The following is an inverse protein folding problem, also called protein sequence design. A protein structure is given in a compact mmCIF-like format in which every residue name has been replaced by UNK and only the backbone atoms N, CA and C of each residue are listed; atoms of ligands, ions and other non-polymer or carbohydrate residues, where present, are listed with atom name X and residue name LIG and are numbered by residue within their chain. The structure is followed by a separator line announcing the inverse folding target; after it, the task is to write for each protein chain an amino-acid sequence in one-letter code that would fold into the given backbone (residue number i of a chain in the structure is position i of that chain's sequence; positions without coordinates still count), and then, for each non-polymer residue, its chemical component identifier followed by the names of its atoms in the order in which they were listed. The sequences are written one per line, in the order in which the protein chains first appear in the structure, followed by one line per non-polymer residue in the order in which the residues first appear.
data_IF_977471304380
#
_entry.id   IF_977471304380
#
_cell.length_a   1.000
_cell.length_b   1.000
_cell.length_c   1.000
_cell.angle_alpha   90.00
_cell.angle_beta   90.00
_cell.angle_gamma   90.00
#
_symmetry.space_group_name_H-M   'P 1'
#
loop_
_entity.id
_entity.type
_entity.pdbx_description
1 polymer ?
#
# COMPACT_ATOMS: atom_id res chain seq x y z
N UNK A 1 -10.26 3.80 -23.48
CA UNK A 1 -8.39 3.94 -24.65
C UNK A 1 -8.15 5.42 -24.16
N UNK A 2 -7.27 5.86 -22.73
CA UNK A 2 -6.14 5.11 -23.09
C UNK A 2 -5.42 5.16 -21.32
N UNK A 3 -5.14 3.94 -20.90
CA UNK A 3 -4.65 3.85 -19.96
C UNK A 3 -3.07 4.03 -20.05
N UNK A 4 -2.87 5.01 -18.99
CA UNK A 4 -1.61 5.76 -18.84
C UNK A 4 -1.27 5.23 -17.89
N UNK A 5 -0.33 4.29 -16.59
CA UNK A 5 0.41 4.28 -15.75
C UNK A 5 1.02 5.15 -15.79
N UNK A 6 1.41 6.40 -15.05
CA UNK A 6 2.26 7.29 -14.89
C UNK A 6 3.19 7.18 -14.32
N UNK A 7 4.59 6.57 -14.44
CA UNK A 7 6.00 6.10 -14.37
C UNK A 7 6.65 7.73 -14.38
N UNK A 8 6.44 8.69 -13.09
CA UNK A 8 7.34 9.33 -12.84
C UNK A 8 8.68 9.49 -12.80
N UNK A 9 9.79 9.85 -13.82
CA UNK A 9 10.83 9.59 -14.14
C UNK A 9 11.22 10.94 -13.36
N UNK A 10 12.10 11.13 -12.15
CA UNK A 10 12.84 11.71 -11.40
C UNK A 10 14.26 12.04 -11.73
N UNK A 11 15.27 12.19 -12.78
CA UNK A 11 16.24 12.03 -12.76
C UNK A 11 16.76 13.24 -12.41
N UNK A 12 17.76 12.44 -10.79
CA UNK A 12 18.25 13.21 -10.13
C UNK A 12 20.12 12.98 -10.50
N UNK A 13 20.71 13.84 -11.10
CA UNK A 13 22.16 12.79 -11.76
C UNK A 13 23.07 13.46 -10.63
N UNK A 14 23.96 12.76 -9.90
CA UNK A 14 24.96 12.77 -8.85
C UNK A 14 26.21 11.56 -9.63
N UNK A 15 27.43 11.68 -9.48
CA UNK A 15 28.21 10.49 -9.76
C UNK A 15 28.20 9.43 -9.35
N UNK A 16 28.25 7.76 -9.57
CA UNK A 16 28.78 7.06 -10.03
C UNK A 16 28.96 6.56 -8.63
N UNK A 17 27.55 5.82 -8.01
CA UNK A 17 27.08 4.45 -7.48
C UNK A 17 26.21 4.25 -7.62
N UNK A 18 25.57 3.02 -7.69
CA UNK A 18 24.65 2.61 -8.24
C UNK A 18 23.27 3.27 -8.38
N UNK A 19 22.84 3.75 -9.15
CA UNK A 19 21.64 4.33 -9.51
C UNK A 19 20.22 3.55 -8.94
N UNK A 20 20.27 3.78 -7.35
CA UNK A 20 18.83 3.02 -7.29
C UNK A 20 17.55 3.98 -7.69
N UNK A 21 16.68 3.16 -8.29
CA UNK A 21 15.02 3.48 -9.35
C UNK A 21 14.49 2.88 -8.51
N UNK A 22 13.78 3.83 -7.90
CA UNK A 22 12.31 4.22 -6.99
C UNK A 22 11.66 3.84 -8.10
N UNK A 23 10.97 2.50 -8.38
CA UNK A 23 9.78 2.09 -8.93
C UNK A 23 8.39 2.28 -7.98
N UNK A 24 7.80 2.91 -8.55
CA UNK A 24 6.49 3.52 -7.48
C UNK A 24 5.17 2.28 -8.37
N UNK A 25 5.00 1.77 -7.51
CA UNK A 25 4.09 0.63 -8.66
C UNK A 25 2.81 1.72 -7.74
N UNK A 26 2.59 2.66 -8.04
CA UNK A 26 1.09 3.99 -7.98
C UNK A 26 0.62 3.41 -9.32
N UNK A 27 -0.96 2.18 -9.10
CA UNK A 27 -1.65 2.51 -10.17
C UNK A 27 -2.61 3.42 -9.68
N UNK A 28 -1.97 4.58 -9.76
CA UNK A 28 -2.84 5.48 -9.87
C UNK A 28 -4.42 5.04 -10.50
N UNK A 29 -5.25 4.85 -9.67
CA UNK A 29 -6.42 5.77 -9.85
C UNK A 29 -5.75 6.78 -9.00
N UNK A 30 -6.10 7.70 -10.31
CA UNK A 30 -6.82 9.18 -9.52
C UNK A 30 -7.66 9.16 -9.33
N UNK A 31 -8.01 9.29 -7.60
CA UNK A 31 -9.56 9.47 -7.52
C UNK A 31 -9.74 10.15 -8.52
N UNK A 32 -10.42 9.67 -9.14
CA UNK A 32 -12.00 10.42 -9.33
C UNK A 32 -12.14 11.11 -7.96
N UNK A 33 -11.37 12.21 -7.85
CA UNK A 33 -12.03 13.15 -7.32
C UNK A 33 -13.18 13.71 -8.35
N UNK A 34 -14.20 13.07 -7.68
CA UNK A 34 -15.70 13.30 -8.53
C UNK A 34 -15.12 14.68 -7.99
N UNK A 35 -15.16 15.40 -9.50
CA UNK A 35 -14.91 17.34 -9.57
C UNK A 35 -16.22 17.60 -8.61
N UNK A 36 -16.11 18.09 -7.37
CA UNK A 36 -16.71 18.16 -6.09
C UNK A 36 -18.01 19.24 -7.03
N UNK A 37 -18.92 18.66 -6.48
CA UNK A 37 -20.07 19.08 -7.69
C UNK A 37 -20.89 20.55 -7.46
N UNK A 38 -20.00 21.39 -7.83
CA UNK A 38 -20.64 22.75 -7.90
C UNK A 38 -21.28 23.46 -8.25
N UNK A 39 -22.62 23.94 -7.79
CA UNK A 39 -23.42 24.80 -8.68
C UNK A 39 -22.77 26.25 -8.60
N UNK A 40 -23.68 26.82 -9.72
CA UNK A 40 -22.87 28.46 -9.91
C UNK A 40 -24.40 29.40 -9.42
N UNK A 41 -23.88 30.08 -8.69
CA UNK A 41 -24.52 31.10 -7.94
C UNK A 41 -24.14 32.42 -8.44
N UNK A 42 -25.23 33.33 -9.18
CA UNK A 42 -25.52 34.78 -9.35
C UNK A 42 -25.44 35.41 -8.26
N UNK A 43 -24.26 36.42 -7.90
CA UNK A 43 -24.47 37.05 -6.71
C UNK A 43 -25.70 38.18 -6.94
N UNK A 44 -26.79 38.70 -5.75
CA UNK A 44 -27.69 39.55 -5.85
C UNK A 44 -27.65 40.69 -4.99
N UNK A 45 -28.12 41.76 -5.34
CA UNK A 45 -28.07 43.15 -4.44
C UNK A 45 -28.35 42.90 -3.22
N UNK A 46 -27.43 43.09 -2.13
CA UNK A 46 -27.64 42.75 -0.72
C UNK A 46 -27.47 41.35 -0.38
N UNK A 47 -26.83 40.57 -1.29
CA UNK A 47 -26.20 39.06 -0.81
C UNK A 47 -24.33 39.46 -0.16
N UNK A 48 -24.63 38.52 1.10
CA UNK A 48 -23.16 38.36 1.35
C UNK A 48 -22.94 36.63 1.37
N UNK A 49 -21.55 36.66 1.58
CA UNK A 49 -21.16 35.15 1.45
C UNK A 49 -21.67 34.16 2.40
N UNK A 50 -21.53 34.69 3.40
CA UNK A 50 -22.56 34.33 5.03
C UNK A 50 -23.64 34.10 4.80
N UNK A 51 -24.59 35.26 4.06
CA UNK A 51 -26.04 34.60 3.72
C UNK A 51 -26.39 33.70 2.55
N UNK A 52 -25.86 33.90 2.03
CA UNK A 52 -25.61 32.79 0.63
C UNK A 52 -25.54 31.45 1.17
N UNK A 53 -24.61 31.54 2.07
CA UNK A 53 -24.18 29.71 2.55
C UNK A 53 -25.11 29.61 3.59
N UNK A 54 -25.97 30.62 4.00
CA UNK A 54 -26.98 30.28 4.84
C UNK A 54 -28.16 29.85 4.30
N UNK A 55 -28.30 30.58 2.79
CA UNK A 55 -29.69 30.30 2.37
C UNK A 55 -29.41 28.74 1.49
N UNK A 56 -28.14 28.24 1.81
CA UNK A 56 -28.10 27.20 0.73
C UNK A 56 -27.84 26.05 1.69
N UNK A 57 -27.99 26.10 3.20
CA UNK A 57 -27.66 25.29 4.16
C UNK A 57 -26.38 24.87 4.32
N UNK A 58 -25.39 25.83 3.72
CA UNK A 58 -24.00 25.31 3.71
C UNK A 58 -23.67 25.37 4.98
N UNK A 59 -22.52 24.72 5.68
CA UNK A 59 -21.64 24.66 7.24
C UNK A 59 -21.11 25.48 7.04
N UNK A 60 -20.66 26.65 8.17
CA UNK A 60 -19.74 27.46 8.00
C UNK A 60 -18.19 26.98 7.77
N UNK A 61 -18.05 26.02 8.45
CA UNK A 61 -17.08 25.02 7.83
C UNK A 61 -16.51 24.80 6.60
N UNK A 62 -17.28 25.41 5.24
CA UNK A 62 -16.58 25.02 3.74
C UNK A 62 -16.41 26.59 3.39
N UNK A 63 -16.20 27.91 4.57
CA UNK A 63 -16.04 29.22 4.06
C UNK A 63 -14.70 29.71 3.73
N UNK A 64 -13.92 28.59 3.89
CA UNK A 64 -12.23 28.92 3.01
C UNK A 64 -11.95 28.03 1.86
N UNK A 65 -13.13 26.97 1.65
CA UNK A 65 -12.71 26.17 0.31
C UNK A 65 -13.88 26.93 -0.42
N UNK A 66 -15.19 27.40 0.01
CA UNK A 66 -15.30 28.43 -1.34
C UNK A 66 -14.86 29.70 -1.52
N UNK A 67 -13.86 30.25 -0.64
CA UNK A 67 -13.33 31.33 -0.83
C UNK A 67 -12.00 30.84 -1.92
N UNK A 68 -11.28 29.42 -2.02
CA UNK A 68 -10.72 29.35 -2.36
C UNK A 68 -10.71 28.95 -4.20
N UNK A 69 -11.70 28.28 -4.14
CA UNK A 69 -12.42 27.72 -4.89
C UNK A 69 -12.71 28.81 -6.00
N UNK A 70 -13.57 29.98 -5.28
CA UNK A 70 -13.71 31.15 -6.57
C UNK A 70 -12.59 32.31 -6.37
N UNK A 71 -11.78 31.99 -6.08
CA UNK A 71 -10.49 32.95 -5.93
C UNK A 71 -10.73 34.48 -5.59
N UNK A 72 -11.54 34.10 -4.53
CA UNK A 72 -12.09 35.77 -3.64
C UNK A 72 -10.82 36.33 -2.60
N UNK A 73 -10.77 37.28 -3.01
CA UNK A 73 -9.60 38.02 -2.21
C UNK A 73 -9.74 38.25 -0.42
N UNK A 74 -11.08 38.38 -0.85
CA UNK A 74 -11.68 37.99 0.98
C UNK A 74 -13.12 37.67 0.96
N UNK A 75 -13.45 36.62 2.18
CA UNK A 75 -15.08 36.52 2.34
C UNK A 75 -16.01 37.09 2.28
N UNK A 76 -15.59 38.49 2.34
CA UNK A 76 -16.43 39.77 2.75
C UNK A 76 -16.74 40.69 1.92
N UNK A 77 -15.84 40.13 0.47
CA UNK A 77 -15.70 41.05 -0.77
C UNK A 77 -16.40 40.10 -1.92
N UNK A 78 -17.39 40.52 -2.32
CA UNK A 78 -18.25 39.98 -3.60
C UNK A 78 -19.66 40.61 -4.27
N UNK A 79 -19.20 40.59 -5.02
CA UNK A 79 -20.01 41.34 -6.32
C UNK A 79 -20.85 40.86 -6.99
N UNK A 80 -22.29 42.18 -6.99
CA UNK A 80 -23.51 41.73 -8.02
C UNK A 80 -23.08 41.16 -9.12
N UNK A 81 -23.72 40.57 -9.01
CA UNK A 81 -23.42 39.65 -11.06
C UNK A 81 -22.61 38.83 -11.02
N UNK A 82 -21.59 38.53 -10.17
CA UNK A 82 -20.41 37.44 -9.87
C UNK A 82 -20.78 36.63 -9.67
N UNK A 83 -20.29 35.46 -10.62
CA UNK A 83 -20.88 33.60 -10.24
C UNK A 83 -19.88 33.21 -9.26
N UNK A 84 -20.49 32.74 -8.06
CA UNK A 84 -19.86 31.98 -7.40
C UNK A 84 -20.38 30.43 -7.54
N UNK A 85 -18.55 29.53 -7.14
CA UNK A 85 -19.07 28.15 -7.12
C UNK A 85 -19.14 27.44 -5.68
N UNK A 86 -20.42 26.83 -5.13
CA UNK A 86 -21.17 26.61 -4.14
C UNK A 86 -20.79 25.09 -3.91
N UNK A 87 -20.98 24.36 -2.84
CA UNK A 87 -20.67 22.92 -3.13
C UNK A 87 -22.26 22.16 -2.85
N UNK A 88 -22.69 21.05 -3.99
CA UNK A 88 -23.69 20.72 -4.22
C UNK A 88 -23.81 19.63 -2.64
N UNK A 89 -25.52 19.49 -2.33
CA UNK A 89 -25.90 18.58 -1.23
C UNK A 89 -24.78 17.37 -1.04
N UNK A 90 -24.76 16.63 -2.20
CA UNK A 90 -23.36 15.26 -2.19
C UNK A 90 -22.41 16.03 -1.39
N UNK A 91 -21.59 16.62 -1.46
CA UNK A 91 -20.59 17.08 -1.28
C UNK A 91 -20.44 17.89 0.71
N UNK A 92 -21.89 18.41 1.14
CA UNK A 92 -22.12 18.82 2.13
C UNK A 92 -22.45 17.50 3.21
N UNK A 93 -22.86 16.20 2.44
CA UNK A 93 -22.89 14.79 3.35
C UNK A 93 -21.61 14.18 3.36
N UNK A 94 -20.60 14.31 2.82
CA UNK A 94 -19.39 13.82 2.28
C UNK A 94 -18.42 14.25 3.55
N UNK A 95 -18.25 15.58 3.42
CA UNK A 95 -17.90 16.06 4.64
C UNK A 95 -18.44 15.96 5.93
N UNK A 96 -19.76 16.03 6.29
CA UNK A 96 -20.06 15.85 7.63
C UNK A 96 -20.22 14.34 7.64
N UNK A 97 -19.86 13.17 7.14
CA UNK A 97 -19.24 11.78 7.58
C UNK A 97 -17.80 12.14 7.88
N UNK A 98 -17.02 12.63 7.18
CA UNK A 98 -15.68 12.58 7.36
C UNK A 98 -15.48 13.47 8.91
N UNK A 99 -16.04 14.58 9.13
CA UNK A 99 -16.39 15.56 10.53
C UNK A 99 -16.78 14.45 11.77
N UNK A 100 -17.83 13.34 11.69
CA UNK A 100 -17.91 12.69 12.74
C UNK A 100 -17.07 11.38 12.90
N UNK A 101 -15.86 10.94 12.09
CA UNK A 101 -15.15 9.76 12.76
C UNK A 101 -14.68 10.45 13.95
N UNK A 102 -15.29 10.31 15.45
CA UNK A 102 -14.52 10.25 16.36
C UNK A 102 -13.24 9.71 17.31
N UNK A 103 -12.09 9.87 17.40
CA UNK A 103 -10.90 9.55 16.88
C UNK A 103 -10.96 8.16 17.66
N UNK A 104 -11.74 7.77 18.13
CA UNK A 104 -11.69 6.59 19.49
C UNK A 104 -12.24 5.34 18.63
N UNK A 105 -12.79 5.49 17.54
CA UNK A 105 -13.22 4.80 16.50
C UNK A 105 -12.08 3.46 16.29
N UNK A 106 -11.09 3.98 15.75
CA UNK A 106 -9.79 3.03 15.64
C UNK A 106 -9.54 2.25 16.81
N UNK A 107 -9.42 3.27 17.99
CA UNK A 107 -9.18 2.55 19.16
C UNK A 107 -10.17 1.21 19.86
N UNK A 108 -11.01 1.39 19.20
CA UNK A 108 -12.55 0.17 19.69
C UNK A 108 -12.58 -0.75 18.78
N UNK A 109 -12.38 -0.64 17.64
CA UNK A 109 -12.09 -1.88 16.26
C UNK A 109 -10.97 -2.44 16.87
N UNK A 110 -9.90 -1.98 17.31
CA UNK A 110 -8.89 -2.31 17.77
C UNK A 110 -8.88 -3.39 18.52
N UNK A 111 -9.06 -3.10 20.06
CA UNK A 111 -9.75 -3.35 21.11
C UNK A 111 -10.30 -5.15 20.89
N UNK A 112 -11.75 -4.49 20.04
CA UNK A 112 -12.39 -5.36 19.16
C UNK A 112 -11.52 -6.60 18.59
N UNK A 113 -10.68 -6.17 18.17
CA UNK A 113 -9.67 -7.29 17.32
C UNK A 113 -9.00 -7.89 18.24
N UNK A 114 -8.71 -7.98 19.35
CA UNK A 114 -7.68 -8.24 20.42
C UNK A 114 -8.76 -8.79 21.87
N UNK A 115 -9.62 -9.10 21.74
CA UNK A 115 -11.21 -9.97 22.12
C UNK A 115 -11.86 -9.26 22.91
N UNK A 116 -11.21 -7.74 23.20
CA UNK A 116 -12.43 -7.19 24.09
C UNK A 116 -13.91 -6.69 23.84
N UNK A 117 -14.70 -7.11 24.70
CA UNK A 117 -15.83 -6.40 25.06
C UNK A 117 -15.99 -5.20 24.81
N UNK A 118 -16.00 -5.22 23.45
CA UNK A 118 -16.85 -2.94 23.41
C UNK A 118 -18.55 -2.83 22.90
N UNK A 119 -18.89 -2.24 23.69
CA UNK A 119 -20.45 -1.74 23.37
C UNK A 119 -20.60 0.05 23.33
N UNK A 120 -20.33 -0.44 21.79
CA UNK A 120 -20.63 1.14 20.99
C UNK A 120 -22.27 1.40 20.96
N UNK A 121 -23.08 0.90 21.26
CA UNK A 121 -24.39 1.34 21.34
C UNK A 121 -25.25 1.09 22.11
N UNK A 122 -26.39 2.07 22.19
CA UNK A 122 -27.31 2.27 23.44
C UNK A 122 -27.45 3.55 24.03
N UNK A 123 -28.19 3.78 25.28
CA UNK A 123 -28.14 4.51 25.81
C UNK A 123 -27.90 4.32 27.42
N UNK A 124 -27.63 4.78 28.43
CA UNK A 124 -27.43 4.57 29.64
C UNK A 124 -28.32 5.51 30.42
N UNK A 125 -29.38 5.28 31.02
CA UNK A 125 -29.81 6.18 32.18
C UNK A 125 -29.42 6.34 33.42
N UNK A 126 -28.95 7.30 33.89
CA UNK A 126 -28.93 8.19 35.45
C UNK A 126 -29.47 8.97 35.97
N UNK A 127 -29.24 9.35 37.17
CA UNK A 127 -29.92 10.15 37.75
C UNK A 127 -29.43 11.75 37.27
N UNK A 128 -28.57 11.64 36.46
CA UNK A 128 -28.06 13.06 36.52
C UNK A 128 -28.38 12.62 34.74
N UNK A 129 -29.19 12.30 34.05
CA UNK A 129 -29.31 12.40 32.45
C UNK A 129 -28.96 10.99 31.71
N UNK A 130 -28.64 10.98 30.14
CA UNK A 130 -28.33 10.39 29.67
C UNK A 130 -26.93 10.02 28.72
N UNK A 131 -26.72 9.13 28.53
CA UNK A 131 -25.20 8.52 28.17
C UNK A 131 -25.42 7.67 27.26
N UNK A 132 -24.59 8.60 25.93
CA UNK A 132 -25.29 7.85 24.59
C UNK A 132 -23.95 6.93 24.30
N UNK A 133 -24.14 5.67 24.29
CA UNK A 133 -22.99 4.73 24.05
C UNK A 133 -22.09 4.83 22.82
N UNK A 134 -22.54 5.34 21.79
CA UNK A 134 -22.03 5.41 20.37
C UNK A 134 -20.78 6.83 20.64
N UNK A 135 -21.09 7.58 21.79
CA UNK A 135 -20.08 8.26 21.91
C UNK A 135 -18.78 8.66 23.23
N UNK A 136 -19.40 7.80 23.98
CA UNK A 136 -18.92 6.99 25.36
C UNK A 136 -18.92 5.33 25.93
N UNK A 137 -18.45 4.80 24.70
CA UNK A 137 -18.77 3.37 24.56
C UNK A 137 -18.00 2.63 26.12
N UNK A 138 -18.58 1.58 26.60
CA UNK A 138 -18.18 1.03 27.61
C UNK A 138 -17.24 -0.50 26.62
N UNK A 139 -16.08 -0.12 27.44
CA UNK A 139 -14.92 -1.61 27.65
C UNK A 139 -15.01 -2.43 28.41
N UNK A 140 -14.97 -3.88 28.39
CA UNK A 140 -15.67 -4.62 29.61
C UNK A 140 -14.04 -5.62 29.47
N UNK A 141 -13.53 -5.75 30.19
CA UNK A 141 -12.47 -6.47 30.80
C UNK A 141 -12.20 -7.08 32.03
N UNK A 142 -11.78 -8.42 32.45
CA UNK A 142 -11.64 -8.78 33.46
C UNK A 142 -12.74 -8.47 35.07
N UNK A 143 -13.92 -8.67 34.05
CA UNK A 143 -15.14 -8.56 35.05
C UNK A 143 -15.31 -6.53 35.46
N UNK A 144 -13.84 -5.79 35.24
CA UNK A 144 -14.11 -4.37 35.13
C UNK A 144 -14.95 -3.70 34.13
N UNK A 145 -16.17 -2.90 34.11
CA UNK A 145 -16.54 -1.97 32.95
C UNK A 145 -16.28 -0.24 33.24
N UNK A 146 -15.43 0.36 32.13
CA UNK A 146 -14.95 1.05 31.98
C UNK A 146 -15.71 2.06 30.98
N UNK A 147 -15.91 3.31 31.24
CA UNK A 147 -17.31 4.25 30.33
C UNK A 147 -15.89 5.32 29.44
N UNK A 148 -15.56 4.83 28.46
CA UNK A 148 -14.61 6.29 27.87
C UNK A 148 -15.40 7.47 27.77
N UNK A 149 -14.76 8.32 28.34
CA UNK A 149 -14.97 9.73 27.71
C UNK A 149 -14.04 10.43 27.32
N UNK A 150 -13.55 10.27 25.84
CA UNK A 150 -12.65 11.50 25.42
C UNK A 150 -12.78 12.51 25.53
N UNK A 151 -14.34 13.58 25.44
CA UNK A 151 -14.93 14.23 25.12
C UNK A 151 -15.29 15.42 26.29
N UNK A 152 -15.02 14.70 27.10
CA UNK A 152 -15.18 15.25 28.88
C UNK A 152 -16.48 15.64 29.02
N UNK A 153 -17.42 14.87 28.46
CA UNK A 153 -18.74 15.29 28.62
C UNK A 153 -19.74 14.71 29.78
N UNK A 154 -18.75 13.95 30.38
CA UNK A 154 -19.62 13.15 31.73
C UNK A 154 -18.46 14.22 32.84
N UNK A 155 -20.08 15.28 33.35
CA UNK A 155 -19.32 15.95 34.44
C UNK A 155 -19.06 15.06 35.90
N UNK A 156 -18.61 15.52 36.63
CA UNK A 156 -18.60 15.00 37.99
C UNK A 156 -19.38 14.59 38.49
N UNK A 157 -20.66 15.03 38.70
CA UNK A 157 -21.73 14.17 39.77
C UNK A 157 -22.13 12.85 38.91
N UNK A 158 -22.43 13.04 37.98
CA UNK A 158 -22.39 12.06 36.94
C UNK A 158 -21.34 10.82 36.67
N UNK A 159 -19.97 11.27 36.91
CA UNK A 159 -19.09 10.15 37.40
C UNK A 159 -19.32 9.61 38.54
N UNK A 160 -19.26 9.87 39.64
CA UNK A 160 -19.82 9.27 40.91
C UNK A 160 -21.07 8.39 40.51
N UNK A 161 -22.18 8.96 40.04
CA UNK A 161 -22.91 8.05 39.92
C UNK A 161 -22.93 6.58 39.13
N UNK A 162 -21.70 6.65 37.64
CA UNK A 162 -21.74 6.03 37.02
C UNK A 162 -20.69 5.04 38.23
N UNK A 163 -19.69 5.44 39.11
CA UNK A 163 -18.80 4.55 39.58
C UNK A 163 -19.22 3.78 40.68
N UNK A 164 -20.94 4.49 41.49
CA UNK A 164 -21.45 3.71 42.02
C UNK A 164 -22.12 2.02 41.64
N UNK A 165 -22.36 2.50 40.40
CA UNK A 165 -23.24 1.54 39.11
C UNK A 165 -22.04 0.27 38.83
N UNK A 166 -20.86 0.36 39.23
CA UNK A 166 -19.89 -0.22 39.28
C UNK A 166 -19.11 0.08 37.55
N UNK A 167 -18.96 1.34 37.02
CA UNK A 167 -18.61 1.91 35.70
C UNK A 167 -17.58 2.84 36.21
N UNK A 168 -15.98 2.50 35.90
CA UNK A 168 -15.03 3.18 36.08
C UNK A 168 -14.87 4.02 34.46
N UNK A 169 -14.75 5.80 35.09
CA UNK A 169 -14.88 6.45 33.85
C UNK A 169 -13.69 6.51 33.72
N UNK A 170 -13.16 6.61 32.56
CA UNK A 170 -11.47 6.75 31.31
C UNK A 170 -11.27 7.77 30.32
N UNK A 171 -10.60 8.48 30.82
CA UNK A 171 -10.14 9.61 29.61
C UNK A 171 -8.82 8.59 28.65
N UNK A 172 -8.52 9.86 27.94
CA UNK A 172 -7.52 8.92 26.96
C UNK A 172 -6.19 8.89 27.40
N UNK A 173 -5.58 9.42 28.51
CA UNK A 173 -4.52 8.30 28.80
C UNK A 173 -4.75 7.33 29.65
N UNK A 174 -6.01 6.80 30.10
CA UNK A 174 -6.51 6.01 31.10
C UNK A 174 -6.61 4.62 29.79
N UNK A 175 -7.30 5.04 28.57
CA UNK A 175 -7.43 4.34 27.68
C UNK A 175 -6.25 3.66 26.99
N UNK A 176 -5.00 4.29 26.88
CA UNK A 176 -3.74 3.48 26.74
C UNK A 176 -3.38 2.45 28.01
N UNK A 177 -3.60 3.12 29.24
CA UNK A 177 -3.12 2.14 30.29
C UNK A 177 -4.23 0.87 30.06
N UNK A 178 -5.16 1.00 29.55
CA UNK A 178 -6.20 -0.14 29.72
C UNK A 178 -5.36 -1.33 28.38
N UNK A 179 -5.44 -0.68 27.19
CA UNK A 179 -4.81 -1.07 25.88
C UNK A 179 -3.66 -2.01 26.19
N UNK A 180 -2.89 -1.20 27.01
CA UNK A 180 -1.27 -1.75 27.71
C UNK A 180 -1.81 -3.43 28.41
N UNK A 181 -2.44 -3.15 29.45
CA UNK A 181 -3.36 -3.81 30.29
C UNK A 181 -3.40 -5.08 29.68
N UNK A 182 -4.46 -4.95 28.91
CA UNK A 182 -4.94 -6.46 27.57
C UNK A 182 -4.20 -7.26 26.91
N UNK A 183 -3.32 -5.97 26.68
CA UNK A 183 -2.42 -7.04 25.16
C UNK A 183 -1.41 -7.82 26.48
N UNK A 184 -0.59 -6.96 27.63
CA UNK A 184 0.04 -7.90 28.79
C UNK A 184 -0.43 -9.11 29.01
N UNK A 185 -2.13 -9.30 29.26
CA UNK A 185 -3.29 -10.50 29.79
C UNK A 185 -2.72 -11.81 28.65
N UNK A 186 -2.81 -10.69 26.84
CA UNK A 186 -2.90 -11.88 26.03
C UNK A 186 -1.59 -12.54 25.76
N UNK A 187 -0.38 -11.70 25.93
CA UNK A 187 0.93 -12.11 25.71
C UNK A 187 2.18 -11.71 26.80
N UNK A 188 3.05 -12.78 26.52
CA UNK A 188 3.84 -12.84 27.99
C UNK A 188 4.67 -11.88 27.46
N UNK A 189 5.56 -11.51 26.25
CA UNK A 189 6.02 -10.01 26.27
C UNK A 189 5.62 -9.18 25.45
N UNK A 190 5.76 -7.67 25.86
CA UNK A 190 5.09 -6.70 24.54
C UNK A 190 6.76 -5.96 24.18
N UNK A 191 7.05 -5.92 22.91
CA UNK A 191 7.82 -4.64 22.27
C UNK A 191 6.41 -3.80 21.61
N UNK A 192 6.79 -2.40 21.61
CA UNK A 192 5.78 -1.32 20.84
C UNK A 192 7.07 -1.07 19.57
N UNK A 193 6.20 -0.29 18.60
CA UNK A 193 6.54 0.81 17.41
C UNK A 193 8.09 0.38 17.54
N UNK A 194 7.88 -1.29 16.85
CA UNK A 194 9.37 -1.86 15.93
C UNK A 194 9.32 -2.27 14.86
N UNK A 195 10.29 -2.57 14.08
CA UNK A 195 10.91 -2.90 13.31
C UNK A 195 11.11 -4.81 13.13
N UNK A 196 10.88 -5.17 12.49
CA UNK A 196 11.54 -6.91 12.07
C UNK A 196 12.18 -6.69 10.77
N UNK A 197 13.07 -7.31 10.49
CA UNK A 197 13.87 -7.04 8.84
C UNK A 197 14.20 -8.83 8.58
N UNK A 198 13.39 -8.83 7.22
CA UNK A 198 13.32 -10.27 7.20
C UNK A 198 13.49 -10.88 5.71
N UNK A 199 14.38 -11.76 6.11
CA UNK A 199 15.26 -12.11 4.04
C UNK A 199 16.45 -11.85 4.68
N UNK A 200 17.04 -12.60 3.48
CA UNK A 200 18.88 -12.25 3.63
C UNK A 200 18.94 -12.01 1.70
N UNK A 201 18.14 -12.65 0.68
CA UNK A 201 17.94 -12.03 -0.66
C UNK A 201 17.10 -11.29 -0.72
N UNK A 202 16.32 -11.23 -0.23
CA UNK A 202 14.74 -10.46 -0.41
C UNK A 202 14.77 -9.54 0.87
N UNK A 203 14.74 -8.35 0.50
CA UNK A 203 14.49 -8.05 2.44
C UNK A 203 13.27 -7.13 2.56
N UNK A 204 12.20 -7.61 3.23
CA UNK A 204 11.25 -7.59 3.99
C UNK A 204 11.18 -6.52 5.62
N UNK A 205 11.29 -5.12 5.53
CA UNK A 205 11.17 -4.24 6.83
C UNK A 205 10.07 -4.19 6.87
N UNK A 206 9.46 -5.05 7.79
CA UNK A 206 8.06 -4.20 8.72
C UNK A 206 8.16 -3.73 10.07
N UNK A 207 7.63 -2.81 9.92
CA UNK A 207 7.19 -1.88 11.39
C UNK A 207 5.68 -2.04 11.80
N UNK A 208 5.84 -2.59 12.97
CA UNK A 208 4.58 -2.89 14.13
C UNK A 208 4.22 -1.96 15.34
N UNK A 209 2.64 -2.42 15.62
CA UNK A 209 3.00 -0.99 16.71
C UNK A 209 2.78 -2.33 17.34
N UNK A 210 2.42 -3.35 18.14
CA UNK A 210 3.49 -3.74 18.85
C UNK A 210 3.54 -5.30 18.80
N UNK A 211 4.55 -6.17 19.02
CA UNK A 211 4.91 -7.16 18.72
C UNK A 211 4.99 -8.20 20.14
N UNK A 212 4.36 -9.41 20.22
CA UNK A 212 4.73 -10.26 21.57
C UNK A 212 4.56 -11.63 21.29
N UNK A 213 4.97 -12.59 21.89
CA UNK A 213 4.70 -13.90 22.62
C UNK A 213 3.20 -14.19 22.47
N UNK A 214 2.49 -14.80 21.94
CA UNK A 214 1.33 -15.62 22.36
C UNK A 214 1.71 -16.19 23.52
N UNK A 215 0.13 -16.06 24.71
CA UNK A 215 0.87 -16.77 26.08
C UNK A 215 0.57 -18.48 26.10
N UNK A 216 -0.16 -18.62 25.31
CA UNK A 216 -0.47 -19.88 25.06
C UNK A 216 -0.13 -20.82 23.89
N UNK A 217 0.13 -20.18 22.77
CA UNK A 217 1.09 -20.84 21.76
C UNK A 217 1.98 -21.25 21.54
N UNK A 218 2.85 -19.99 22.15
CA UNK A 218 4.32 -19.19 22.32
C UNK A 218 4.18 -18.95 20.45
N UNK A 219 3.77 -18.37 19.69
CA UNK A 219 3.71 -17.97 18.53
C UNK A 219 3.94 -16.19 18.78
N UNK A 220 4.86 -15.78 17.53
CA UNK A 220 5.35 -14.55 17.97
C UNK A 220 4.06 -13.96 16.52
N UNK A 221 3.62 -12.99 17.20
CA UNK A 221 2.45 -11.90 17.03
C UNK A 221 2.68 -10.66 16.41
N UNK A 222 2.71 -10.00 15.39
CA UNK A 222 2.70 -8.91 15.25
C UNK A 222 1.01 -7.91 15.17
N UNK A 223 0.85 -6.83 15.96
CA UNK A 223 -0.09 -6.78 16.61
C UNK A 223 -0.26 -5.17 15.52
N UNK A 224 -1.25 -4.97 14.86
CA UNK A 224 -1.37 -3.66 14.34
C UNK A 224 -2.70 -2.68 14.91
N UNK A 225 -2.82 -1.73 15.16
CA UNK A 225 -4.00 -1.10 15.42
C UNK A 225 -4.65 -0.30 14.06
N UNK A 226 -3.85 -0.46 12.94
CA UNK A 226 -4.76 -0.35 11.58
C UNK A 226 -4.55 -1.46 10.98
N UNK A 227 -5.39 -1.32 9.82
CA UNK A 227 -5.23 -2.44 8.94
C UNK A 227 -4.48 -1.82 8.17
N UNK A 228 -3.26 -2.18 8.21
CA UNK A 228 -1.82 -1.64 7.19
C UNK A 228 -1.35 -2.89 6.62
N UNK A 229 -1.58 -4.25 6.92
CA UNK A 229 -1.26 -5.16 6.82
C UNK A 229 -2.16 -6.51 5.75
N UNK A 230 -2.37 -6.40 4.55
CA UNK A 230 -2.62 -6.87 3.38
C UNK A 230 -2.78 -8.12 3.58
N UNK A 231 -3.72 -8.98 2.79
CA UNK A 231 -3.77 -10.67 3.08
C UNK A 231 -2.35 -11.16 2.08
N UNK A 232 -1.70 -10.62 1.30
CA UNK A 232 -0.87 -11.16 0.43
C UNK A 232 0.39 -10.96 1.09
N UNK A 233 0.60 -9.61 2.21
CA UNK A 233 1.47 -9.40 3.03
C UNK A 233 1.59 -10.56 4.69
N UNK A 234 0.28 -10.32 4.79
CA UNK A 234 0.43 -11.87 5.75
C UNK A 234 0.83 -13.08 5.51
N UNK A 235 0.41 -13.44 4.43
CA UNK A 235 1.03 -14.58 3.97
C UNK A 235 2.29 -14.68 3.96
N UNK A 236 2.97 -13.95 3.28
CA UNK A 236 4.89 -13.58 3.69
C UNK A 236 5.08 -13.96 5.39
N UNK A 237 4.21 -12.83 6.26
CA UNK A 237 4.84 -12.77 7.50
C UNK A 237 4.76 -14.13 8.45
N UNK A 238 3.75 -14.80 7.82
CA UNK A 238 3.04 -16.55 8.33
C UNK A 238 4.25 -17.18 7.80
N UNK A 239 4.74 -17.77 6.78
CA UNK A 239 5.97 -17.84 6.03
C UNK A 239 7.27 -17.56 7.18
N UNK A 240 7.27 -16.70 7.62
CA UNK A 240 8.17 -16.32 8.16
C UNK A 240 8.06 -16.70 9.65
N UNK A 241 6.80 -17.40 10.38
CA UNK A 241 6.28 -18.02 11.65
C UNK A 241 5.90 -16.77 12.27
N UNK A 242 5.31 -15.75 11.39
CA UNK A 242 5.10 -14.57 12.50
C UNK A 242 3.84 -14.12 12.17
N UNK A 243 2.71 -14.48 12.97
CA UNK A 243 1.11 -13.99 13.27
C UNK A 243 0.70 -12.44 13.09
N UNK A 244 0.13 -12.48 12.99
CA UNK A 244 -0.80 -11.04 12.33
C UNK A 244 -2.07 -10.83 13.03
N UNK A 245 -2.19 -9.77 13.93
CA UNK A 245 -3.59 -9.73 14.75
C UNK A 245 -3.56 -8.31 14.20
N UNK A 246 -5.11 -7.83 12.99
CA UNK A 246 -5.12 -6.16 12.87
C UNK A 246 -6.80 -6.47 12.71
N UNK A 247 -7.04 -4.86 13.18
CA UNK A 247 -8.39 -5.03 12.94
C UNK A 247 -8.58 -5.31 11.14
N UNK A 248 -10.00 -5.71 11.13
CA UNK A 248 -10.25 -6.00 9.20
C UNK A 248 -9.90 -5.39 8.34
N UNK A 249 -8.86 -6.15 7.30
CA UNK A 249 -8.27 -5.02 6.41
C UNK A 249 -9.42 -4.20 4.93
N UNK A 250 -9.13 -3.47 4.98
CA UNK A 250 -10.03 -2.35 4.29
C UNK A 250 -9.37 -2.45 2.63
N UNK A 251 -10.02 -3.16 1.83
CA UNK A 251 -9.55 -3.04 0.39
C UNK A 251 -9.10 -1.97 -0.10
N UNK A 252 -8.24 -1.22 -0.48
CA UNK A 252 -8.01 -0.33 -0.52
C UNK A 252 -8.73 -0.40 -2.39
N UNK A 253 -9.62 1.22 -2.77
CA UNK A 253 -10.21 0.98 -3.99
C UNK A 253 -9.22 1.06 -5.05
N UNK A 254 -8.09 0.52 -4.97
CA UNK A 254 -6.99 0.57 -5.87
C UNK A 254 -7.20 -0.70 -6.85
N UNK A 255 -7.53 -1.05 -8.35
CA UNK A 255 -7.26 -2.33 -8.56
C UNK A 255 -5.86 -2.98 -8.36
N UNK A 256 -5.97 -3.08 -7.26
CA UNK A 256 -4.92 -4.72 -7.03
C UNK A 256 -4.34 -5.66 -7.90
N UNK A 257 -3.26 -5.61 -7.81
CA UNK A 257 -2.60 -5.83 -9.39
C UNK A 257 -2.99 -7.20 -9.59
N UNK A 258 -3.06 -7.29 -11.37
CA UNK A 258 -3.19 -8.67 -12.31
C UNK A 258 -1.83 -8.99 -12.89
N UNK A 259 -0.78 -9.35 -11.78
CA UNK A 259 0.44 -9.33 -12.98
C UNK A 259 0.58 -11.02 -13.09
N UNK A 260 1.24 -11.09 -13.80
CA UNK A 260 1.58 -12.41 -14.27
C UNK A 260 2.54 -13.21 -13.95
N UNK A 261 2.47 -14.59 -13.64
CA UNK A 261 3.58 -15.12 -13.29
C UNK A 261 4.08 -16.13 -14.77
N UNK A 262 5.57 -16.14 -14.83
CA UNK A 262 6.04 -17.03 -15.67
C UNK A 262 7.42 -18.03 -14.43
N UNK A 263 7.68 -19.27 -14.84
CA UNK A 263 8.31 -20.04 -14.39
C UNK A 263 9.39 -20.34 -15.56
N UNK A 264 10.61 -20.28 -15.55
CA UNK A 264 11.23 -20.90 -16.66
C UNK A 264 11.69 -22.33 -16.01
N UNK A 265 11.99 -23.32 -16.56
CA UNK A 265 12.62 -24.37 -16.57
C UNK A 265 13.47 -25.02 -17.41
N UNK A 266 14.79 -26.16 -16.66
CA UNK A 266 15.70 -26.56 -17.74
C UNK A 266 16.96 -25.92 -16.93
N UNK A 267 18.04 -26.53 -17.78
CA UNK A 267 19.25 -26.05 -18.00
C UNK A 267 20.10 -25.30 -18.96
N UNK A 268 20.96 -24.05 -18.86
CA UNK A 268 21.84 -23.36 -19.13
C UNK A 268 20.81 -22.71 -20.23
N UNK A 269 20.79 -23.16 -21.80
CA UNK A 269 20.33 -22.63 -23.08
C UNK A 269 18.97 -23.25 -23.44
N UNK A 270 18.58 -24.01 -22.47
CA UNK A 270 17.00 -24.16 -22.56
C UNK A 270 16.11 -23.00 -21.82
N UNK A 271 16.92 -22.48 -20.82
CA UNK A 271 16.65 -21.79 -19.50
C UNK A 271 16.65 -20.14 -20.43
N UNK A 272 17.70 -19.65 -21.53
CA UNK A 272 17.32 -18.98 -22.45
C UNK A 272 16.39 -18.42 -23.42
N UNK A 273 16.22 -20.14 -23.76
CA UNK A 273 15.31 -19.92 -25.03
C UNK A 273 14.03 -19.64 -24.69
N UNK A 274 13.53 -20.40 -23.41
CA UNK A 274 12.16 -20.37 -22.77
C UNK A 274 12.24 -18.44 -22.56
N UNK A 275 12.96 -17.80 -21.86
CA UNK A 275 12.73 -16.65 -21.36
C UNK A 275 12.73 -15.78 -22.47
N UNK A 276 13.82 -15.85 -23.70
CA UNK A 276 13.22 -15.60 -24.99
C UNK A 276 12.03 -15.68 -25.50
N UNK A 277 11.40 -16.55 -25.52
CA UNK A 277 10.15 -17.11 -25.92
C UNK A 277 9.26 -15.93 -25.50
N UNK A 278 9.17 -16.03 -24.13
CA UNK A 278 8.48 -14.88 -22.84
C UNK A 278 8.31 -13.34 -23.50
N UNK A 279 9.94 -12.94 -23.44
CA UNK A 279 10.75 -11.72 -23.86
C UNK A 279 9.61 -11.00 -25.60
N UNK A 280 10.48 -12.09 -26.09
CA UNK A 280 10.05 -11.78 -27.66
C UNK A 280 9.29 -12.52 -28.77
N UNK A 281 8.46 -13.52 -28.31
CA UNK A 281 7.51 -14.42 -28.88
C UNK A 281 8.22 -15.49 -29.88
N UNK A 282 9.39 -15.22 -30.03
CA UNK A 282 10.39 -16.20 -30.55
C UNK A 282 10.81 -17.42 -29.81
N UNK A 283 11.18 -18.70 -30.75
CA UNK A 283 11.63 -19.91 -30.23
C UNK A 283 13.01 -19.45 -31.00
N UNK A 284 14.34 -20.26 -30.24
CA UNK A 284 15.40 -20.61 -30.98
C UNK A 284 15.59 -22.35 -31.88
N UNK A 285 16.20 -22.20 -32.44
CA UNK A 285 16.91 -23.98 -32.80
C UNK A 285 17.80 -24.29 -32.35
N UNK A 286 17.88 -25.00 -31.79
CA UNK A 286 18.60 -25.65 -31.30
C UNK A 286 19.85 -26.21 -32.45
N UNK A 287 21.21 -26.10 -32.35
CA UNK A 287 22.34 -26.35 -33.25
C UNK A 287 23.23 -27.03 -32.11
N UNK A 288 24.49 -27.50 -32.92
CA UNK A 288 25.91 -27.96 -32.43
C UNK A 288 26.32 -27.19 -31.50
N UNK A 289 26.47 -25.34 -32.21
CA UNK A 289 27.05 -24.49 -31.56
C UNK A 289 26.65 -23.78 -30.48
N UNK A 290 25.16 -24.11 -30.01
CA UNK A 290 24.45 -23.25 -29.27
C UNK A 290 22.60 -23.24 -29.96
N UNK A 291 22.39 -22.06 -29.95
CA UNK A 291 20.88 -21.87 -30.31
C UNK A 291 20.67 -20.37 -31.49
N UNK A 292 20.06 -20.71 -32.35
CA UNK A 292 19.85 -20.03 -33.46
C UNK A 292 18.21 -19.45 -32.89
N UNK A 293 18.30 -17.81 -33.00
CA UNK A 293 17.01 -17.13 -33.52
C UNK A 293 16.83 -16.74 -34.80
N UNK A 294 16.38 -17.34 -35.75
CA UNK A 294 15.98 -16.77 -37.32
C UNK A 294 15.44 -15.95 -36.94
N UNK A 295 14.10 -15.22 -36.43
CA UNK A 295 13.27 -14.24 -36.69
C UNK A 295 14.46 -12.75 -35.78
N UNK A 296 15.45 -12.84 -35.36
CA UNK A 296 16.22 -11.94 -34.78
C UNK A 296 17.66 -11.86 -35.70
N UNK A 297 18.10 -13.01 -36.56
CA UNK A 297 19.38 -13.04 -37.03
C UNK A 297 20.29 -13.17 -35.39
N UNK A 298 19.99 -13.47 -34.59
CA UNK A 298 21.14 -14.09 -33.10
C UNK A 298 21.33 -15.38 -33.20
N UNK A 299 22.99 -15.81 -33.13
CA UNK A 299 23.24 -17.24 -32.63
C UNK A 299 23.73 -16.83 -31.26
N UNK A 300 23.13 -17.46 -29.89
CA UNK A 300 23.49 -17.51 -28.99
C UNK A 300 24.07 -18.89 -28.48
N UNK A 301 26.05 -18.61 -28.53
CA UNK A 301 26.77 -19.59 -28.57
C UNK A 301 27.51 -20.13 -27.39
N UNK A 302 27.66 -21.32 -27.42
CA UNK A 302 28.95 -21.98 -26.12
C UNK A 302 30.23 -21.13 -26.17
N UNK A 303 30.59 -21.28 -25.27
CA UNK A 303 32.00 -20.34 -24.63
C UNK A 303 33.17 -21.25 -25.72
N UNK A 304 33.05 -22.48 -25.91
CA UNK A 304 34.14 -23.31 -26.39
C UNK A 304 33.54 -23.23 -28.14
N UNK A 305 33.02 -22.27 -28.72
CA UNK A 305 32.93 -22.16 -30.12
C UNK A 305 34.71 -21.75 -31.01
N UNK A 306 34.19 -22.61 -31.83
CA UNK A 306 35.98 -22.31 -32.78
C UNK A 306 35.73 -20.76 -33.08
N UNK A 307 37.06 -19.66 -32.61
CA UNK A 307 36.88 -18.18 -33.67
C UNK A 307 36.45 -18.76 -35.28
N UNK A 308 37.17 -19.48 -35.80
CA UNK A 308 36.54 -19.33 -37.37
C UNK A 308 34.78 -19.55 -37.38
N UNK A 309 34.81 -20.29 -36.72
CA UNK A 309 33.15 -20.95 -37.03
C UNK A 309 32.29 -19.56 -36.37
N UNK A 310 32.74 -18.98 -35.30
CA UNK A 310 32.06 -17.82 -34.84
C UNK A 310 31.89 -16.82 -36.20
N UNK A 311 33.06 -16.50 -36.63
CA UNK A 311 33.36 -15.43 -37.82
C UNK A 311 32.73 -15.69 -38.41
N UNK A 312 32.25 -17.16 -38.92
CA UNK A 312 31.65 -17.74 -40.10
C UNK A 312 30.31 -17.31 -40.11
N UNK A 313 29.28 -17.40 -38.76
CA UNK A 313 28.14 -17.05 -38.54
C UNK A 313 27.73 -15.55 -38.51
N UNK A 314 29.03 -14.60 -38.28
CA UNK A 314 29.10 -13.06 -37.94
C UNK A 314 29.04 -12.72 -39.79
N UNK A 315 29.74 -13.50 -40.53
CA UNK A 315 30.06 -13.07 -41.87
C UNK A 315 28.45 -13.39 -42.59
N UNK A 316 27.74 -14.49 -41.99
CA UNK A 316 26.35 -15.09 -42.63
C UNK A 316 25.03 -13.76 -42.47
N UNK A 317 25.80 -12.68 -41.43
CA UNK A 317 24.94 -11.28 -41.22
C UNK A 317 24.18 -11.65 -39.70
N UNK A 318 24.41 -12.55 -39.18
CA UNK A 318 23.94 -12.93 -37.89
C UNK A 318 24.84 -11.94 -37.44
N UNK A 319 23.74 -11.96 -35.55
CA UNK A 319 24.59 -11.50 -34.25
C UNK A 319 24.84 -12.53 -33.73
N UNK A 320 26.36 -12.42 -33.04
CA UNK A 320 26.78 -13.64 -32.41
C UNK A 320 26.86 -13.53 -31.02
N UNK A 321 26.34 -14.30 -29.71
CA UNK A 321 26.54 -13.83 -28.33
C UNK A 321 27.22 -14.98 -27.81
N UNK A 322 28.38 -14.82 -27.25
CA UNK A 322 29.26 -16.08 -26.48
C UNK A 322 28.82 -16.08 -25.55
N UNK A 323 28.40 -17.27 -24.74
CA UNK A 323 27.89 -17.55 -23.55
C UNK A 323 28.91 -17.14 -22.61
N UNK A 324 28.82 -16.28 -21.13
CA UNK A 324 29.72 -16.68 -20.41
C UNK A 324 29.92 -17.36 -19.07
N UNK A 325 28.46 -18.74 -18.76
CA UNK A 325 28.46 -19.35 -17.64
C UNK A 325 27.66 -18.31 -16.54
N UNK A 326 27.34 -17.26 -16.51
CA UNK A 326 26.61 -16.49 -16.01
C UNK A 326 25.03 -15.83 -16.61
N UNK A 327 23.91 -16.64 -16.20
CA UNK A 327 22.38 -16.83 -17.16
C UNK A 327 22.23 -15.20 -17.03
N UNK A 328 22.41 -14.27 -15.56
CA UNK A 328 21.45 -13.05 -16.04
C UNK A 328 22.44 -11.89 -16.70
N UNK A 329 23.66 -12.13 -17.13
CA UNK A 329 24.50 -11.61 -17.92
C UNK A 329 24.33 -11.64 -19.34
N UNK A 330 24.33 -13.17 -19.42
CA UNK A 330 24.02 -13.86 -20.84
C UNK A 330 22.78 -13.41 -21.62
N UNK A 331 21.64 -13.82 -20.43
CA UNK A 331 20.23 -12.55 -20.68
C UNK A 331 20.24 -11.54 -21.72
N UNK A 332 21.58 -10.39 -20.07
CA UNK A 332 21.58 -9.11 -20.88
C UNK A 332 22.57 -8.74 -21.99
N UNK A 333 23.27 -9.70 -22.34
CA UNK A 333 23.98 -9.53 -23.42
C UNK A 333 23.13 -9.70 -24.74
N UNK A 334 22.22 -10.76 -24.33
CA UNK A 334 21.03 -10.83 -25.75
C UNK A 334 20.16 -9.97 -25.36
N UNK A 335 19.51 -9.23 -24.82
CA UNK A 335 19.27 -8.34 -24.87
C UNK A 335 19.52 -7.16 -25.04
N UNK A 336 20.81 -6.80 -25.14
CA UNK A 336 21.44 -5.86 -25.95
C UNK A 336 20.90 -5.61 -27.36
N UNK A 337 21.32 -6.52 -27.51
CA UNK A 337 21.06 -7.22 -29.58
C UNK A 337 19.91 -6.75 -29.85
N UNK A 338 18.86 -7.22 -28.97
CA UNK A 338 17.09 -7.04 -29.27
C UNK A 338 16.54 -5.87 -28.57
N UNK A 339 15.87 -5.08 -29.68
CA UNK A 339 15.53 -3.27 -28.87
C UNK A 339 14.46 -3.35 -27.80
N UNK A 340 14.90 -4.02 -26.56
CA UNK A 340 13.93 -4.17 -25.22
C UNK A 340 14.69 -3.63 -24.52
N UNK A 341 14.48 -2.30 -23.34
CA UNK A 341 14.94 -1.54 -22.88
C UNK A 341 15.36 -2.66 -21.57
N UNK A 342 16.38 -3.11 -21.22
CA UNK A 342 16.46 -3.47 -19.98
C UNK A 342 17.40 -3.07 -18.92
N UNK A 343 17.12 -3.24 -17.78
CA UNK A 343 18.12 -2.47 -16.62
C UNK A 343 18.00 -3.52 -15.19
N UNK A 344 18.98 -3.82 -14.37
CA UNK A 344 19.21 -3.93 -13.22
C UNK A 344 18.86 -3.37 -11.84
N UNK A 345 17.66 -3.90 -11.33
CA UNK A 345 16.95 -2.50 -10.52
C UNK A 345 16.81 -3.02 -9.04
N UNK A 346 16.47 -2.47 -8.16
CA UNK A 346 15.93 -2.93 -6.75
C UNK A 346 14.71 -2.70 -6.72
N UNK A 347 13.86 -3.52 -7.12
CA UNK A 347 11.91 -3.17 -6.92
C UNK A 347 11.92 -2.80 -5.32
N UNK A 348 11.08 -2.36 -5.41
CA UNK A 348 11.04 -1.59 -3.52
C UNK A 348 9.30 -1.52 -4.13
N UNK A 349 8.79 -2.01 -3.09
CA UNK A 349 7.39 -2.38 -2.67
C UNK A 349 6.97 -1.38 -1.54
N UNK A 350 6.16 -0.05 -1.53
CA UNK A 350 5.28 0.32 0.29
C UNK A 350 4.39 -0.47 0.24
N UNK A 351 4.00 -0.90 1.44
CA UNK A 351 2.66 -0.74 2.14
C UNK A 351 2.74 -0.44 3.51
N UNK A 352 1.07 0.25 3.30
CA UNK A 352 0.38 0.69 2.15
C UNK A 352 1.12 1.56 0.83
N UNK A 353 0.54 1.31 -0.26
CA UNK A 353 0.78 1.72 -1.43
C UNK A 353 1.11 2.93 -1.62
N UNK A 354 0.96 4.41 -0.59
CA UNK A 354 1.21 5.47 -0.31
C UNK A 354 1.68 5.83 1.17
N UNK A 355 2.22 4.99 1.58
CA UNK A 355 2.92 5.31 3.19
C UNK A 355 4.25 5.92 3.05
N UNK A 356 4.62 5.46 1.67
CA UNK A 356 6.29 6.06 1.38
C UNK A 356 7.53 5.53 2.45
N UNK A 357 6.87 3.89 2.88
CA UNK A 357 8.21 3.48 3.61
C UNK A 357 7.89 3.38 5.16
N UNK A 358 6.79 4.67 5.60
CA UNK A 358 5.58 4.49 7.22
C UNK A 358 5.73 3.33 7.55
N UNK A 359 4.87 2.65 6.99
CA UNK A 359 4.96 1.09 7.59
C UNK A 359 5.69 -0.10 6.88
N UNK A 360 5.44 -0.80 5.86
CA UNK A 360 6.29 -1.69 5.40
C UNK A 360 6.84 -1.44 3.98
N UNK A 361 8.33 -2.20 3.82
CA UNK A 361 8.68 -1.96 2.52
C UNK A 361 9.24 -3.28 2.40
N UNK A 362 9.02 -3.53 0.89
CA UNK A 362 9.53 -4.93 0.80
C UNK A 362 10.88 -4.84 -0.45
N UNK A 363 11.88 -5.32 -0.52
CA UNK A 363 12.68 -5.02 -1.71
C UNK A 363 13.25 -5.98 -2.47
N UNK A 364 13.40 -6.69 -3.90
CA UNK A 364 13.69 -7.37 -4.30
C UNK A 364 14.72 -6.92 -5.01
N UNK A 365 15.82 -8.18 -5.97
CA UNK A 365 16.88 -7.53 -6.56
C UNK A 365 16.67 -8.25 -8.50
N UNK A 366 16.90 -7.60 -9.50
CA UNK A 366 16.09 -8.46 -10.71
C UNK A 366 16.62 -7.52 -11.78
N UNK A 367 16.18 -8.15 -12.81
CA UNK A 367 16.32 -7.38 -14.29
C UNK A 367 14.85 -6.91 -14.96
N UNK A 368 14.73 -5.45 -14.82
CA UNK A 368 13.52 -5.23 -15.70
C UNK A 368 13.89 -5.10 -17.14
N UNK A 369 12.88 -5.74 -18.00
CA UNK A 369 12.86 -5.84 -19.42
C UNK A 369 11.51 -5.19 -19.49
N UNK A 370 11.81 -4.24 -20.48
CA UNK A 370 10.39 -3.64 -21.10
C UNK A 370 10.40 -3.73 -22.30
N UNK A 371 9.22 -4.52 -22.60
CA UNK A 371 8.96 -5.06 -24.01
C UNK A 371 7.71 -3.59 -24.65
N UNK A 372 7.53 -4.36 -25.62
CA UNK A 372 6.57 -3.55 -26.22
C UNK A 372 4.84 -3.72 -25.40
N UNK A 373 5.02 -4.82 -25.24
CA UNK A 373 3.38 -4.70 -24.50
C UNK A 373 3.45 -4.71 -23.11
N UNK A 374 4.61 -5.03 -22.43
CA UNK A 374 4.31 -4.80 -20.90
C UNK A 374 5.97 -5.34 -20.54
N UNK A 375 6.10 -4.72 -19.15
CA UNK A 375 7.26 -4.43 -18.08
C UNK A 375 7.52 -6.72 -17.70
N UNK A 376 8.31 -6.62 -17.62
CA UNK A 376 8.57 -8.07 -17.09
C UNK A 376 9.98 -7.79 -15.87
N UNK A 377 9.56 -8.15 -14.65
CA UNK A 377 10.87 -8.27 -14.04
C UNK A 377 11.32 -9.56 -13.78
N UNK A 378 12.38 -9.84 -13.90
CA UNK A 378 13.27 -11.28 -14.00
C UNK A 378 13.84 -11.47 -12.69
N UNK A 379 13.66 -12.60 -11.79
CA UNK A 379 14.19 -13.07 -10.85
C UNK A 379 14.59 -14.23 -10.87
N UNK A 380 15.90 -14.73 -9.99
CA UNK A 380 16.42 -16.20 -10.20
C UNK A 380 15.60 -16.73 -8.75
N UNK A 381 15.42 -16.16 -7.88
CA UNK A 381 14.56 -17.00 -6.72
C UNK A 381 14.36 -15.87 -5.99
N UNK A 382 13.91 -16.44 -4.84
CA UNK A 382 12.84 -16.13 -3.46
C UNK A 382 13.27 -16.62 -1.71
N UNK A 383 13.33 -15.80 -1.36
CA UNK A 383 13.63 -16.52 0.21
C UNK A 383 12.45 -17.06 0.69
N UNK A 384 11.25 -16.92 0.30
CA UNK A 384 9.89 -17.38 0.70
C UNK A 384 9.11 -17.62 -0.90
N UNK A 385 8.44 -18.77 -1.02
CA UNK A 385 8.26 -19.17 -1.86
C UNK A 385 6.07 -18.04 -2.34
N UNK A 386 6.25 -17.20 -0.93
CA UNK A 386 5.08 -17.02 -0.66
C UNK A 386 4.90 -14.76 -1.34
N UNK A 387 6.55 -14.56 -1.45
CA UNK A 387 7.48 -13.46 -2.01
C UNK A 387 6.45 -13.19 -3.68
N UNK A 388 6.39 -14.11 -4.34
CA UNK A 388 6.15 -14.24 -5.53
C UNK A 388 4.51 -13.92 -5.70
N UNK A 389 3.62 -14.44 -5.48
CA UNK A 389 2.52 -14.10 -5.30
C UNK A 389 2.08 -12.69 -4.99
N UNK A 390 2.95 -12.37 -3.71
CA UNK A 390 3.17 -11.18 -3.51
C UNK A 390 3.13 -9.99 -4.02
N UNK A 391 4.27 -10.20 -4.87
CA UNK A 391 4.64 -9.30 -6.34
C UNK A 391 3.85 -9.87 -6.96
N UNK A 392 3.11 -10.60 -7.61
CA UNK A 392 1.82 -10.52 -9.10
C UNK A 392 0.68 -10.04 -8.32
N UNK A 393 0.50 -10.13 -6.81
CA UNK A 393 -0.89 -9.48 -6.28
C UNK A 393 -0.66 -7.94 -6.21
N UNK A 394 0.79 -7.44 -6.81
CA UNK A 394 1.08 -5.82 -6.63
C UNK A 394 1.09 -5.41 -8.17
N UNK A 395 0.40 -6.00 -9.38
CA UNK A 395 0.85 -6.15 -10.37
C UNK A 395 2.09 -6.45 -11.00
N UNK A 396 3.35 -6.91 -10.63
CA UNK A 396 4.11 -7.35 -10.99
C UNK A 396 4.23 -8.32 -11.89
N UNK A 397 4.39 -8.37 -13.61
CA UNK A 397 4.72 -9.66 -13.99
C UNK A 397 5.70 -9.91 -13.92
N UNK A 398 6.54 -11.47 -13.10
CA UNK A 398 7.55 -11.61 -12.89
C UNK A 398 7.47 -12.87 -13.68
N UNK A 399 9.02 -12.84 -14.03
CA UNK A 399 9.82 -14.69 -14.74
C UNK A 399 10.93 -14.56 -13.73
N UNK A 400 10.49 -16.13 -13.37
CA UNK A 400 11.42 -16.78 -12.14
C UNK A 400 12.04 -17.44 -13.15
N UNK A 401 13.55 -18.14 -12.91
CA UNK A 401 14.41 -18.54 -14.10
C UNK A 401 15.01 -20.28 -13.30
#
# INVERSE_FOLDING_TARGET
MVKRALISFLLFTLPSYGAVYQIDVVKERELKLEKPRFFVYKVKRGDTLLKIMKKFKIPRGFLYEIVKVNKLKSPNLIYVGQKLKLPAEGELKKKEKTRKVHPSEKDFKFLKTIGTVVKDNGILFTDYGKVNLRKTPIIETNGKRFIVDLSGQIGSKMKRSLESAGFTVVGRKELEKLIDKVLSENFSSITKNGELILGEKDILIYKYDFMGYNKFTGQRTVINREADTPPALEKILNAYGIAVIQPPYRKLDTDEGNGKLKIVKGKGIEKINAVMKILTGKRGIEKEEGLFFPGLNLYVVYDFIDPEEKVKLELQGNKVVVLSGNFLQDIQNILTLVPFANKELNLILYEPPLSKGKRSTFRIEGLLVSTPKEDWFLIDSVDKPEEIPYLVSRGVNVIVY
#
